data_IF_462805812432
#
_entry.id   IF_462805812432
#
_cell.length_a   1.000
_cell.length_b   1.000
_cell.length_c   1.000
_cell.angle_alpha   90.00
_cell.angle_beta   90.00
_cell.angle_gamma   90.00
#
_symmetry.space_group_name_H-M   'P 1'
#
loop_
_entity.id
_entity.type
_entity.pdbx_description
1 polymer ?
#
# COMPACT_ATOMS: atom_id res chain seq x y z
N UNK A 1 11.24 -8.45 -9.94
CA UNK A 1 11.65 -9.78 -9.47
C UNK A 1 11.15 -9.90 -7.91
N UNK A 2 9.81 -10.86 -7.80
CA UNK A 2 9.67 -10.86 -6.17
C UNK A 2 11.30 -11.80 -5.66
N UNK A 3 11.27 -11.87 -4.20
CA UNK A 3 12.61 -12.20 -4.01
C UNK A 3 11.87 -13.31 -3.24
N UNK A 4 12.22 -14.49 -3.47
CA UNK A 4 11.86 -15.37 -2.72
C UNK A 4 13.08 -16.26 -2.00
N UNK A 5 12.64 -16.70 -0.86
CA UNK A 5 13.50 -17.07 -0.58
C UNK A 5 13.08 -18.86 -0.13
N UNK A 6 13.98 -19.55 -0.70
CA UNK A 6 13.29 -20.80 -0.22
C UNK A 6 14.20 -21.81 0.30
N UNK A 7 14.19 -22.59 1.97
CA UNK A 7 14.69 -22.83 2.76
C UNK A 7 14.06 -24.50 3.05
N UNK A 8 14.14 -25.54 2.17
CA UNK A 8 13.69 -27.20 2.10
C UNK A 8 12.24 -26.66 1.25
N UNK A 9 11.25 -26.70 2.30
CA UNK A 9 9.86 -27.45 1.95
C UNK A 9 9.04 -25.57 2.25
N UNK A 10 9.97 -24.87 2.83
CA UNK A 10 9.25 -23.26 3.18
C UNK A 10 9.90 -22.31 2.40
N UNK A 11 9.08 -21.55 1.48
CA UNK A 11 9.12 -19.85 1.07
C UNK A 11 8.50 -18.58 1.99
N UNK A 12 9.93 -18.04 1.59
CA UNK A 12 9.11 -16.75 2.60
C UNK A 12 9.70 -15.78 1.34
N UNK A 13 8.58 -14.98 1.51
CA UNK A 13 8.06 -13.59 0.96
C UNK A 13 8.17 -12.36 1.39
N UNK A 14 8.04 -11.37 0.95
CA UNK A 14 8.68 -10.04 1.71
C UNK A 14 7.62 -9.02 0.62
N UNK A 15 6.85 -8.91 1.01
CA UNK A 15 5.11 -7.91 0.78
C UNK A 15 5.85 -6.68 0.61
N UNK A 16 5.92 -5.83 -0.27
CA UNK A 16 6.37 -4.38 -0.20
C UNK A 16 5.21 -3.57 -0.08
N UNK A 17 5.38 -2.62 0.86
CA UNK A 17 4.32 -1.61 0.77
C UNK A 17 4.30 -0.56 -0.08
N UNK A 18 3.10 0.37 -0.28
CA UNK A 18 3.22 1.63 -1.70
C UNK A 18 2.74 2.92 -0.58
N UNK A 19 2.95 3.86 -1.06
CA UNK A 19 2.41 5.45 -0.62
C UNK A 19 1.19 5.60 -2.22
N UNK A 20 0.55 6.53 -1.94
CA UNK A 20 -0.01 7.40 -3.27
C UNK A 20 0.81 8.45 -3.12
N UNK A 21 1.04 9.24 -4.75
CA UNK A 21 1.90 10.35 -4.60
C UNK A 21 0.57 11.01 -5.60
N UNK A 22 -0.20 11.79 -5.02
CA UNK A 22 -1.34 12.43 -5.39
C UNK A 22 -2.59 11.12 -5.09
N UNK A 23 -3.74 12.15 -4.86
CA UNK A 23 -5.20 11.19 -5.03
C UNK A 23 -6.26 11.78 -5.65
N UNK A 24 -6.75 12.14 -6.36
CA UNK A 24 -7.72 12.96 -6.73
C UNK A 24 -9.28 11.82 -7.00
N UNK A 25 -10.47 12.46 -5.87
CA UNK A 25 -11.74 11.60 -6.45
C UNK A 25 -12.32 12.38 -7.50
N UNK A 26 -12.58 11.77 -8.47
CA UNK A 26 -13.16 11.85 -9.66
C UNK A 26 -14.57 12.17 -10.13
N UNK A 27 -15.21 11.24 -9.35
CA UNK A 27 -16.88 11.06 -9.90
C UNK A 27 -17.07 9.99 -9.08
N UNK A 28 -18.42 9.75 -8.42
CA UNK A 28 -19.22 9.23 -7.73
C UNK A 28 -19.88 7.71 -8.82
N UNK A 29 -19.73 7.07 -8.38
CA UNK A 29 -20.40 5.71 -9.74
C UNK A 29 -21.43 5.18 -8.97
N UNK A 30 -22.82 4.57 -9.64
CA UNK A 30 -23.74 4.22 -9.52
C UNK A 30 -23.96 2.92 -8.42
N UNK A 31 -23.24 2.76 -8.43
CA UNK A 31 -22.95 1.05 -7.77
C UNK A 31 -22.35 1.57 -6.00
N UNK A 32 -21.85 2.85 -5.82
CA UNK A 32 -21.92 3.97 -4.37
C UNK A 32 -20.27 4.22 -4.70
N UNK A 33 -19.41 3.36 -5.18
CA UNK A 33 -18.04 3.47 -5.72
C UNK A 33 -17.95 4.99 -5.88
N UNK A 34 -16.17 4.85 -5.61
CA UNK A 34 -15.83 6.31 -6.64
C UNK A 34 -14.48 6.42 -7.61
N UNK A 35 -14.72 6.54 -8.40
CA UNK A 35 -13.38 6.89 -9.52
C UNK A 35 -12.20 7.77 -8.76
N UNK A 36 -11.53 7.03 -8.79
CA UNK A 36 -10.43 7.77 -8.46
C UNK A 36 -9.04 8.02 -9.15
N UNK A 37 -8.18 8.98 -9.29
CA UNK A 37 -6.94 8.56 -9.61
C UNK A 37 -6.00 9.18 -8.32
N UNK A 38 -4.31 8.41 -8.96
CA UNK A 38 -3.68 8.44 -8.03
C UNK A 38 -2.31 7.72 -8.67
N UNK A 39 -1.47 7.89 -8.49
CA UNK A 39 -0.03 7.16 -8.49
C UNK A 39 0.20 6.64 -7.01
N UNK A 40 0.24 4.78 -7.61
CA UNK A 40 1.02 4.04 -7.01
C UNK A 40 2.86 4.49 -7.21
N UNK A 41 3.39 4.33 -5.77
CA UNK A 41 4.21 4.16 -5.73
C UNK A 41 5.22 3.20 -4.62
N UNK A 42 5.84 1.51 -5.24
CA UNK A 42 5.84 0.91 -4.29
C UNK A 42 7.26 1.54 -3.15
N UNK A 43 7.13 1.30 -2.00
CA UNK A 43 8.43 1.61 -1.05
C UNK A 43 8.90 0.01 -0.52
N UNK A 44 10.47 0.11 -0.11
CA UNK A 44 10.81 -0.52 0.53
C UNK A 44 11.14 -0.92 1.93
N UNK A 45 9.43 -1.37 2.65
CA UNK A 45 8.85 -1.44 3.68
C UNK A 45 8.16 -2.66 3.11
N UNK A 46 8.00 -3.70 4.11
CA UNK A 46 7.97 -5.43 3.31
C UNK A 46 7.29 -5.53 4.97
N UNK A 47 6.36 -6.79 4.75
CA UNK A 47 5.89 -7.95 5.78
C UNK A 47 6.82 -8.74 5.36
N UNK A 48 6.78 -9.81 6.23
CA UNK A 48 7.56 -11.20 6.02
C UNK A 48 6.07 -12.38 6.30
N UNK A 49 6.25 -13.38 5.22
CA UNK A 49 5.36 -14.34 5.42
C UNK A 49 6.27 -15.36 4.99
N UNK A 50 6.27 -16.08 5.96
CA UNK A 50 6.94 -17.70 5.69
C UNK A 50 5.95 -18.63 5.37
N UNK A 51 6.23 -19.52 4.41
CA UNK A 51 4.67 -20.77 4.11
C UNK A 51 5.16 -21.58 3.84
N UNK A 52 4.48 -23.04 4.35
CA UNK A 52 5.34 -24.28 4.60
C UNK A 52 3.44 -25.09 4.25
N UNK A 53 4.21 -25.85 3.42
CA UNK A 53 3.07 -27.11 3.23
C UNK A 53 2.60 -27.84 4.20
N UNK A 54 1.45 -27.97 4.61
CA UNK A 54 0.92 -28.71 5.64
C UNK A 54 -0.34 -29.93 5.12
N UNK A 55 -0.26 -30.95 5.71
CA UNK A 55 -1.25 -32.31 5.70
C UNK A 55 -2.19 -32.09 6.44
N UNK A 56 -2.71 -30.70 7.18
CA UNK A 56 -4.19 -30.45 7.11
C UNK A 56 -4.69 -29.37 6.47
N UNK A 57 -5.64 -29.76 5.84
CA UNK A 57 -6.48 -28.72 4.91
C UNK A 57 -6.69 -27.59 5.51
N UNK A 58 -6.42 -26.31 4.16
CA UNK A 58 -6.69 -25.34 4.64
C UNK A 58 -5.40 -24.49 4.69
N UNK A 59 -6.15 -22.92 5.31
CA UNK A 59 -4.50 -22.24 5.50
C UNK A 59 -4.86 -22.02 7.27
N UNK A 60 -3.50 -22.48 8.02
CA UNK A 60 -3.35 -21.97 9.11
C UNK A 60 -2.72 -20.70 9.59
N UNK A 61 -2.98 -19.46 9.84
CA UNK A 61 -2.15 -18.26 10.16
C UNK A 61 -2.10 -18.38 11.39
N UNK A 62 -0.48 -17.57 11.85
CA UNK A 62 -0.01 -16.88 12.69
C UNK A 62 0.56 -15.76 12.50
N UNK A 63 -0.13 -14.53 13.19
CA UNK A 63 0.57 -13.37 13.04
C UNK A 63 0.86 -12.98 14.58
N UNK A 64 2.13 -12.27 13.56
CA UNK A 64 2.88 -11.37 14.50
C UNK A 64 3.25 -10.42 14.36
N UNK A 65 3.78 -9.15 15.26
CA UNK A 65 4.33 -7.86 15.39
C UNK A 65 3.00 -6.77 15.03
N UNK A 66 1.79 -7.50 15.03
CA UNK A 66 0.39 -6.39 15.19
C UNK A 66 -0.63 -7.04 15.65
N UNK A 67 -0.88 -6.15 16.74
CA UNK A 67 -2.63 -6.56 17.65
C UNK A 67 -3.59 -6.63 16.19
N UNK A 68 -3.84 -7.48 15.56
CA UNK A 68 -4.77 -7.65 14.66
C UNK A 68 -5.98 -8.28 15.07
N UNK A 69 -6.89 -7.81 15.68
CA UNK A 69 -7.73 -7.93 16.38
C UNK A 69 -8.75 -8.30 15.38
N UNK A 70 -8.82 -9.46 14.20
CA UNK A 70 -9.66 -9.51 12.93
C UNK A 70 -9.54 -11.20 13.11
N UNK A 71 -10.60 -12.02 12.94
CA UNK A 71 -11.41 -12.77 12.57
C UNK A 71 -10.34 -13.75 11.39
N UNK A 72 -9.39 -14.81 11.83
CA UNK A 72 -8.11 -15.04 10.95
C UNK A 72 -9.06 -15.28 9.58
N UNK A 73 -9.91 -15.88 9.50
CA UNK A 73 -10.71 -16.00 8.36
C UNK A 73 -11.24 -14.71 7.63
N UNK A 74 -11.21 -13.67 8.08
CA UNK A 74 -11.06 -12.44 7.33
C UNK A 74 -10.29 -11.77 6.72
N UNK A 75 -9.03 -12.05 7.02
CA UNK A 75 -7.45 -12.16 6.78
C UNK A 75 -7.02 -12.14 5.04
N UNK A 76 -6.60 -11.37 4.59
CA UNK A 76 -6.76 -11.26 3.17
C UNK A 76 -5.74 -12.16 2.37
N UNK A 77 -4.69 -12.81 3.45
CA UNK A 77 -3.62 -14.09 3.05
C UNK A 77 -4.61 -15.15 3.40
N UNK A 78 -5.70 -15.54 3.98
CA UNK A 78 -6.75 -16.91 3.99
C UNK A 78 -7.13 -16.73 3.05
N UNK A 79 -7.74 -15.86 2.34
CA UNK A 79 -8.78 -15.43 1.47
C UNK A 79 -8.08 -15.56 0.07
N UNK A 80 -6.57 -15.01 -0.33
CA UNK A 80 -5.97 -15.42 -0.73
C UNK A 80 -5.37 -16.73 -1.52
N UNK A 81 -5.10 -17.74 -0.04
CA UNK A 81 -5.26 -19.08 -0.49
C UNK A 81 -6.36 -19.41 -1.26
N UNK A 82 -7.91 -19.31 0.20
CA UNK A 82 -9.09 -19.81 -0.63
C UNK A 82 -9.26 -19.85 -1.88
N UNK A 83 -8.76 -18.68 -2.23
CA UNK A 83 -9.45 -18.15 -3.97
C UNK A 83 -8.58 -19.40 -5.14
N UNK A 84 -7.78 -18.96 -4.52
CA UNK A 84 -6.48 -19.97 -5.48
C UNK A 84 -6.68 -21.66 -5.06
N UNK A 85 -7.45 -21.92 -4.08
CA UNK A 85 -7.51 -23.78 -3.78
C UNK A 85 -9.11 -23.67 -4.82
N UNK A 86 -9.87 -22.97 -4.70
CA UNK A 86 -11.40 -23.15 -5.14
C UNK A 86 -10.91 -23.47 -6.97
N UNK A 87 -9.71 -22.82 -7.63
CA UNK A 87 -9.07 -23.00 -8.96
C UNK A 87 -8.35 -24.24 -9.39
N UNK A 88 -7.49 -24.95 -7.85
CA UNK A 88 -6.70 -25.36 -8.42
C UNK A 88 -6.55 -26.47 -6.99
N UNK A 89 -6.07 -27.78 -7.48
CA UNK A 89 -5.99 -28.46 -6.17
C UNK A 89 -4.39 -28.55 -5.84
N UNK A 90 -4.67 -27.71 -5.17
CA UNK A 90 -3.12 -27.66 -3.74
C UNK A 90 -3.81 -28.13 -2.62
N UNK A 91 -2.63 -28.53 -1.86
CA UNK A 91 -2.12 -29.12 -0.24
C UNK A 91 -2.74 -27.91 0.27
N UNK A 92 -3.19 -28.18 1.96
CA UNK A 92 -2.85 -26.90 2.68
C UNK A 92 -1.57 -26.39 3.48
N UNK A 93 -1.77 -25.35 3.70
CA UNK A 93 -0.60 -24.45 4.20
C UNK A 93 -0.49 -24.29 5.63
N UNK A 94 0.89 -23.86 6.40
CA UNK A 94 0.77 -22.97 7.56
C UNK A 94 1.45 -22.09 7.24
N UNK A 95 0.84 -20.69 7.67
CA UNK A 95 1.88 -19.07 7.40
C UNK A 95 1.78 -18.60 8.29
N UNK A 96 3.61 -18.35 8.85
CA UNK A 96 3.55 -17.17 9.85
C UNK A 96 3.61 -15.85 8.91
N UNK A 97 2.60 -14.58 9.17
CA UNK A 97 2.75 -13.31 8.85
C UNK A 97 3.36 -12.41 10.50
N UNK A 98 4.34 -12.05 9.84
CA UNK A 98 5.33 -11.07 10.46
C UNK A 98 4.87 -9.55 9.94
N UNK A 99 4.07 -8.50 10.66
CA UNK A 99 3.45 -6.96 10.52
C UNK A 99 4.77 -6.38 11.04
N UNK A 100 5.05 -5.73 9.80
CA UNK A 100 5.94 -5.07 9.94
C UNK A 100 5.52 -3.40 9.45
N UNK A 101 4.64 -3.47 8.49
CA UNK A 101 3.77 -2.31 7.55
C UNK A 101 2.36 -2.14 8.66
N UNK A 102 2.25 -0.92 9.33
CA UNK A 102 1.49 -0.52 10.14
C UNK A 102 0.10 -0.42 9.28
N UNK A 103 -0.88 -1.22 10.21
CA UNK A 103 -2.53 -1.42 9.64
C UNK A 103 -3.20 -0.06 10.11
N UNK A 104 -4.04 0.10 9.21
CA UNK A 104 -4.76 1.42 8.26
C UNK A 104 -3.73 2.51 8.38
N UNK A 105 -2.79 2.00 7.74
CA UNK A 105 -1.87 3.24 7.48
C UNK A 105 -2.08 3.83 6.45
N UNK A 106 -3.15 3.48 5.23
CA UNK A 106 -2.70 3.78 3.47
C UNK A 106 -1.51 3.23 3.03
N UNK A 107 -0.93 2.52 3.51
CA UNK A 107 0.22 1.55 3.04
C UNK A 107 0.25 0.39 2.11
N UNK A 108 -0.92 -0.18 2.45
CA UNK A 108 -1.53 -0.98 1.29
C UNK A 108 -1.05 -2.54 1.49
N UNK A 109 -0.61 -2.58 3.23
CA UNK A 109 0.03 -3.66 3.60
C UNK A 109 -0.87 -5.19 3.18
N UNK A 110 -2.05 -5.28 3.78
CA UNK A 110 -2.74 -6.56 3.95
C UNK A 110 -3.05 -6.23 2.46
N UNK A 111 -3.37 -5.59 1.19
CA UNK A 111 -3.44 -5.96 0.00
C UNK A 111 -2.13 -6.84 -0.85
N UNK A 112 -1.04 -5.95 0.13
CA UNK A 112 0.38 -6.90 -0.58
C UNK A 112 0.57 -8.17 0.05
N UNK A 113 0.13 -8.42 0.88
CA UNK A 113 0.41 -9.88 1.65
C UNK A 113 -0.67 -10.91 1.17
N UNK A 114 -1.74 -10.61 0.39
CA UNK A 114 -2.99 -11.15 -0.44
C UNK A 114 -2.20 -11.50 -1.51
N UNK A 115 -1.40 -10.34 -2.42
CA UNK A 115 -0.79 -10.81 -3.46
C UNK A 115 0.60 -11.29 -3.53
N UNK A 116 1.14 -11.40 -2.72
CA UNK A 116 2.25 -11.83 -2.64
C UNK A 116 1.89 -13.58 -2.11
N UNK A 117 0.82 -13.89 -1.29
CA UNK A 117 0.55 -15.10 -0.91
C UNK A 117 -0.13 -15.26 -2.45
N UNK A 118 -0.81 -15.73 -3.28
CA UNK A 118 -0.69 -15.82 -4.17
C UNK A 118 0.62 -15.98 -5.24
N UNK A 119 1.00 -15.23 -5.42
CA UNK A 119 2.00 -15.80 -5.52
C UNK A 119 3.38 -16.51 -5.28
N UNK A 120 3.34 -16.38 -3.98
CA UNK A 120 3.90 -17.77 -3.57
C UNK A 120 3.20 -19.15 -3.57
N UNK A 121 2.12 -18.95 -3.66
CA UNK A 121 1.46 -20.15 -3.99
C UNK A 121 1.77 -20.91 -5.49
N UNK A 122 1.65 -20.38 -6.25
CA UNK A 122 2.12 -20.21 -7.63
C UNK A 122 3.86 -20.95 -7.54
N UNK A 123 4.42 -20.07 -6.70
CA UNK A 123 5.81 -20.86 -6.81
C UNK A 123 6.20 -21.71 -6.37
N UNK A 124 5.24 -22.21 -5.23
CA UNK A 124 5.46 -23.38 -3.95
C UNK A 124 4.81 -24.66 -4.94
N UNK A 125 3.71 -24.90 -5.01
CA UNK A 125 3.22 -25.87 -6.19
C UNK A 125 3.38 -25.76 -7.95
N UNK A 126 4.00 -25.07 -7.97
CA UNK A 126 4.11 -25.12 -9.46
C UNK A 126 3.19 -24.74 -10.58
N UNK A 127 1.90 -23.71 -10.29
CA UNK A 127 0.94 -23.40 -11.06
C UNK A 127 1.13 -23.02 -12.34
N UNK A 128 1.76 -22.16 -12.42
CA UNK A 128 2.38 -21.54 -13.97
C UNK A 128 1.25 -20.62 -14.51
N UNK A 129 0.56 -19.60 -13.10
CA UNK A 129 0.33 -19.01 -13.70
C UNK A 129 0.42 -17.44 -14.40
N UNK A 130 -0.06 -16.89 -14.92
CA UNK A 130 0.46 -15.83 -15.68
C UNK A 130 0.56 -14.60 -14.55
N UNK A 131 0.88 -13.25 -15.18
CA UNK A 131 0.94 -12.10 -14.03
C UNK A 131 -0.65 -11.72 -14.16
N UNK A 132 -1.52 -12.05 -15.48
CA UNK A 132 -2.83 -10.93 -15.53
C UNK A 132 -3.86 -12.05 -15.07
N UNK A 133 -3.36 -13.49 -14.71
CA UNK A 133 -4.29 -14.44 -14.19
C UNK A 133 -4.34 -14.11 -12.90
N UNK A 134 -3.13 -13.77 -12.34
CA UNK A 134 -2.60 -13.68 -10.28
C UNK A 134 -3.65 -12.09 -10.15
N UNK A 135 -3.77 -11.59 -11.13
CA UNK A 135 -3.88 -9.47 -10.91
C UNK A 135 -5.59 -10.35 -11.02
N UNK A 136 -6.06 -10.95 -11.80
CA UNK A 136 -7.64 -11.40 -11.66
C UNK A 136 -7.92 -11.97 -10.64
N UNK A 137 -7.47 -12.67 -9.68
CA UNK A 137 -7.46 -13.19 -8.49
C UNK A 137 -7.38 -12.14 -7.29
N UNK A 138 -6.33 -11.82 -7.56
CA UNK A 138 -5.91 -10.15 -6.63
C UNK A 138 -7.00 -8.99 -6.97
N UNK A 139 -7.32 -8.53 -7.87
CA UNK A 139 -8.47 -8.06 -7.97
C UNK A 139 -10.11 -8.21 -6.61
N UNK A 140 -10.26 -9.67 -7.15
CA UNK A 140 -11.42 -9.81 -6.51
C UNK A 140 -10.92 -9.54 -4.48
N UNK A 141 -9.70 -9.57 -4.22
CA UNK A 141 -9.25 -9.48 -2.45
C UNK A 141 -9.62 -8.02 -2.17
N UNK A 142 -9.18 -7.42 -3.49
CA UNK A 142 -9.22 -5.47 -3.11
C UNK A 142 -8.71 -4.88 -3.94
N UNK A 143 -8.95 -3.89 -4.12
CA UNK A 143 -8.72 -2.96 -5.12
C UNK A 143 -7.31 -2.66 -5.65
N UNK A 144 -6.38 -2.46 -4.10
CA UNK A 144 -5.15 -2.57 -4.64
C UNK A 144 -4.20 -3.58 -4.80
N UNK A 145 -4.82 -5.19 -4.40
CA UNK A 145 -3.99 -6.21 -4.70
C UNK A 145 -3.26 -6.45 -5.56
N UNK A 146 -4.59 -6.01 -7.02
CA UNK A 146 -3.65 -6.17 -8.10
C UNK A 146 -2.40 -5.41 -8.52
N UNK A 147 -2.17 -4.28 -7.65
CA UNK A 147 -0.52 -3.36 -7.94
C UNK A 147 0.32 -4.44 -7.62
N UNK A 148 0.07 -5.52 -6.35
CA UNK A 148 1.27 -5.84 -5.64
C UNK A 148 1.57 -7.30 -6.53
N UNK A 149 0.85 -7.55 -7.52
CA UNK A 149 1.09 -8.32 -8.34
C UNK A 149 2.70 -8.36 -9.00
N UNK A 150 2.92 -7.10 -9.42
CA UNK A 150 4.16 -6.53 -10.41
C UNK A 150 4.31 -4.99 -9.90
N UNK A 151 4.59 -4.55 -8.79
CA UNK A 151 4.84 -3.34 -8.59
C UNK A 151 6.03 -2.56 -8.48
N UNK A 152 5.06 -1.45 -9.23
CA UNK A 152 6.34 -0.50 -10.39
C UNK A 152 5.40 0.43 -10.18
N UNK A 153 6.00 1.46 -9.87
CA UNK A 153 5.59 3.37 -9.92
C UNK A 153 4.46 2.93 -11.05
N UNK A 154 2.95 3.13 -11.09
CA UNK A 154 1.83 3.00 -11.54
C UNK A 154 0.63 4.19 -11.18
N UNK A 155 0.50 4.78 -12.58
CA UNK A 155 -1.04 5.52 -12.77
C UNK A 155 -1.91 4.69 -12.35
N UNK A 156 -3.09 4.78 -11.91
CA UNK A 156 -4.23 4.41 -10.89
C UNK A 156 -5.28 4.80 -11.51
N UNK A 157 -6.60 4.43 -11.73
CA UNK A 157 -7.87 5.14 -12.25
C UNK A 157 -8.89 3.71 -11.55
N UNK A 158 -10.11 4.28 -12.36
CA UNK A 158 -11.37 3.87 -11.75
C UNK A 158 -11.42 3.78 -10.22
N UNK A 159 -11.65 2.34 -9.65
CA UNK A 159 -11.39 2.33 -8.08
C UNK A 159 -10.05 2.33 -7.47
N UNK A 160 -9.35 2.31 -8.99
CA UNK A 160 -7.60 1.93 -8.30
C UNK A 160 -7.12 0.50 -9.19
N UNK A 161 -8.09 0.09 -9.80
CA UNK A 161 -8.21 -1.29 -10.34
C UNK A 161 -7.19 -0.90 -11.72
N UNK A 162 -7.63 -0.07 -12.62
CA UNK A 162 -6.83 0.24 -13.69
C UNK A 162 -5.47 0.66 -13.85
N UNK A 163 -4.72 0.00 -13.92
CA UNK A 163 -3.30 0.68 -13.77
C UNK A 163 -2.56 0.67 -14.78
N UNK A 164 -1.84 1.52 -15.06
CA UNK A 164 -0.61 1.79 -16.24
C UNK A 164 0.57 2.48 -15.63
N UNK A 165 1.61 1.85 -16.23
CA UNK A 165 2.76 2.69 -15.76
C UNK A 165 3.23 3.49 -15.97
N UNK A 166 3.84 4.46 -15.29
CA UNK A 166 4.32 6.14 -15.32
C UNK A 166 6.07 5.83 -14.73
N UNK A 167 6.37 6.87 -15.22
CA UNK A 167 7.68 7.33 -15.48
C UNK A 167 7.40 8.64 -13.97
N UNK A 168 8.37 8.62 -12.90
CA UNK A 168 8.20 9.50 -11.99
C UNK A 168 9.76 10.35 -12.28
N UNK A 169 9.60 11.90 -11.77
CA UNK A 169 11.25 12.30 -12.25
C UNK A 169 11.02 13.11 -10.94
N UNK A 170 12.58 12.95 -10.61
CA UNK A 170 13.41 14.14 -9.06
C UNK A 170 13.13 13.01 -7.96
N UNK A 171 12.72 11.44 -8.33
CA UNK A 171 13.05 10.99 -6.99
C UNK A 171 14.45 10.47 -6.72
N UNK A 172 15.18 9.69 -8.12
CA UNK A 172 16.24 9.35 -7.69
C UNK A 172 17.09 10.49 -6.83
N UNK A 173 17.90 8.91 -5.93
CA UNK A 173 18.46 9.65 -4.37
C UNK A 173 18.14 10.38 -3.20
N UNK A 174 16.44 10.74 -4.08
CA UNK A 174 15.77 11.31 -2.58
C UNK A 174 15.87 10.41 -1.54
N UNK A 175 15.12 10.94 -0.25
CA UNK A 175 15.12 10.21 0.91
C UNK A 175 13.28 10.71 1.28
N UNK A 176 12.67 9.23 1.69
CA UNK A 176 11.48 9.42 1.92
C UNK A 176 11.55 9.15 3.66
N UNK A 177 10.92 9.71 4.57
CA UNK A 177 10.24 9.75 5.51
C UNK A 177 9.06 9.51 5.38
N UNK A 178 8.59 8.46 6.61
CA UNK A 178 6.99 8.18 6.41
C UNK A 178 7.13 8.32 7.97
N UNK A 179 5.99 8.87 8.92
CA UNK A 179 5.56 9.08 9.76
C UNK A 179 3.98 8.77 10.31
N UNK A 180 3.88 7.83 10.72
CA UNK A 180 2.03 7.05 10.91
C UNK A 180 2.20 7.13 12.82
N UNK A 181 0.92 8.27 12.93
CA UNK A 181 0.46 8.69 14.22
C UNK A 181 -0.10 7.42 14.52
N UNK A 182 -0.18 6.83 15.88
CA UNK A 182 -1.06 5.76 16.73
C UNK A 182 -2.78 6.42 16.19
N UNK A 183 -3.58 6.80 15.52
CA UNK A 183 -4.19 7.14 15.12
C UNK A 183 -4.66 6.14 13.78
N UNK A 184 -6.04 6.12 13.39
CA UNK A 184 -6.33 5.33 12.71
C UNK A 184 -7.79 6.19 11.69
N UNK A 185 -7.38 5.72 10.57
CA UNK A 185 -8.35 6.56 9.61
C UNK A 185 -9.62 5.51 9.00
N UNK A 186 -10.82 5.84 9.04
CA UNK A 186 -12.00 4.80 8.93
C UNK A 186 -11.78 5.23 6.73
N UNK A 187 -11.52 4.66 5.53
CA UNK A 187 -11.62 4.72 4.25
C UNK A 187 -12.80 5.13 3.84
N UNK A 188 -13.89 4.85 4.50
CA UNK A 188 -15.71 5.02 4.54
C UNK A 188 -15.30 6.66 4.67
N UNK A 189 -15.34 7.06 5.96
CA UNK A 189 -15.09 8.58 6.87
C UNK A 189 -14.50 9.36 5.66
N UNK A 190 -13.29 9.29 5.52
CA UNK A 190 -12.64 9.62 3.94
C UNK A 190 -13.42 10.19 3.28
N UNK A 191 -13.86 9.20 2.26
CA UNK A 191 -14.71 9.13 1.34
C UNK A 191 -16.06 10.63 1.65
N UNK A 192 -16.61 10.14 2.64
CA UNK A 192 -17.50 10.72 3.45
C UNK A 192 -17.63 12.67 3.44
N UNK A 193 -16.41 13.25 3.64
CA UNK A 193 -16.23 14.44 3.61
C UNK A 193 -15.53 14.94 2.20
N UNK A 194 -15.73 14.49 1.23
CA UNK A 194 -15.40 14.79 -0.08
C UNK A 194 -16.55 15.46 -1.23
N UNK A 195 -17.11 16.09 -2.01
CA UNK A 195 -17.11 16.07 -2.89
C UNK A 195 -16.14 15.79 -4.36
N UNK A 196 -16.61 14.97 -5.21
CA UNK A 196 -16.04 14.62 -6.44
C UNK A 196 -15.64 16.03 -7.16
N UNK A 197 -14.73 15.96 -7.80
CA UNK A 197 -13.87 16.71 -8.89
C UNK A 197 -13.60 16.97 -9.99
N UNK A 198 -13.55 16.68 -11.35
CA UNK A 198 -12.28 16.57 -12.09
C UNK A 198 -10.89 17.45 -11.80
N UNK A 199 -9.63 17.25 -11.82
CA UNK A 199 -8.74 17.82 -11.46
C UNK A 199 -8.71 18.28 -13.13
N UNK A 200 -7.83 19.64 -12.96
CA UNK A 200 -7.05 20.54 -13.98
C UNK A 200 -6.18 19.94 -14.42
N UNK A 201 -5.90 19.18 -14.19
CA UNK A 201 -4.59 18.58 -14.29
C UNK A 201 -4.25 16.90 -13.50
N UNK A 202 -3.76 15.42 -14.48
CA UNK A 202 -4.10 14.49 -13.67
C UNK A 202 -2.73 14.65 -13.07
N UNK A 203 -2.75 13.36 -11.54
CA UNK A 203 -1.38 12.72 -10.80
C UNK A 203 -0.37 12.57 -12.11
N UNK A 204 -0.80 11.71 -13.18
CA UNK A 204 0.30 11.48 -13.80
C UNK A 204 1.22 12.38 -14.62
N UNK A 205 0.57 13.42 -15.07
CA UNK A 205 0.78 14.78 -15.62
C UNK A 205 1.63 15.86 -14.51
N UNK A 206 1.19 15.27 -13.79
CA UNK A 206 1.76 16.29 -12.23
C UNK A 206 3.38 15.68 -12.31
N UNK A 207 3.65 14.56 -11.87
CA UNK A 207 4.74 13.23 -11.57
C UNK A 207 5.38 13.64 -12.10
N UNK A 208 5.21 13.68 -13.64
CA UNK A 208 6.61 14.01 -14.73
C UNK A 208 7.28 15.39 -14.87
N UNK A 209 6.78 16.20 -14.02
CA UNK A 209 7.72 18.08 -13.87
C UNK A 209 8.21 17.30 -12.55
N UNK A 210 9.02 18.44 -12.61
CA UNK A 210 9.92 18.68 -11.45
C UNK A 210 9.69 18.44 -9.77
N UNK A 211 9.88 17.74 -9.28
CA UNK A 211 9.50 17.63 -7.92
C UNK A 211 9.10 18.85 -6.94
N UNK A 212 9.91 20.33 -7.17
CA UNK A 212 9.02 21.14 -6.74
C UNK A 212 8.49 21.59 -7.03
N UNK A 213 7.89 21.89 -7.88
CA UNK A 213 6.35 22.09 -8.57
C UNK A 213 4.90 21.39 -7.68
N UNK A 214 5.68 20.09 -7.16
CA UNK A 214 4.30 19.28 -6.56
C UNK A 214 3.67 19.78 -5.75
N UNK A 215 4.34 20.32 -4.66
CA UNK A 215 3.65 21.14 -3.28
C UNK A 215 2.57 21.89 -3.55
N UNK A 216 2.63 22.16 -5.04
CA UNK A 216 1.27 23.67 -5.40
C UNK A 216 0.27 22.93 -6.75
N UNK A 217 0.72 22.05 -6.91
CA UNK A 217 -0.38 21.14 -8.16
C UNK A 217 -1.03 19.71 -7.98
N UNK A 218 -0.21 19.08 -6.81
CA UNK A 218 -0.24 17.40 -6.36
C UNK A 218 -1.26 17.86 -5.03
N UNK A 219 -1.93 16.91 -4.91
CA UNK A 219 -3.15 16.88 -3.37
C UNK A 219 -3.41 15.92 -3.44
N UNK A 220 -3.56 15.15 -2.03
CA UNK A 220 -4.83 14.41 -1.91
C UNK A 220 -6.26 14.90 -1.17
N UNK A 221 -6.80 14.41 -1.94
CA UNK A 221 -8.17 14.68 -1.51
C UNK A 221 -8.90 14.71 -0.44
N UNK A 222 -8.39 13.34 0.33
CA UNK A 222 -8.84 12.98 1.72
C UNK A 222 -8.42 13.88 2.72
N UNK A 223 -7.02 14.72 2.41
CA UNK A 223 -6.62 15.41 3.74
C UNK A 223 -7.19 16.61 4.17
N UNK A 224 -8.39 16.96 3.06
CA UNK A 224 -8.86 18.02 3.81
C UNK A 224 -10.29 17.85 4.68
N UNK A 225 -10.76 16.17 4.43
CA UNK A 225 -11.40 15.80 5.71
C UNK A 225 -11.21 15.55 6.78
N UNK A 226 -10.14 14.32 6.26
CA UNK A 226 -9.64 13.68 7.40
C UNK A 226 -8.77 15.14 8.26
N UNK A 227 -7.93 15.87 8.05
CA UNK A 227 -7.21 16.21 8.93
C UNK A 227 -7.94 17.41 9.58
N UNK A 228 -9.27 17.85 9.06
CA UNK A 228 -10.78 18.18 10.13
C UNK A 228 -10.69 17.53 10.87
N UNK A 229 -10.98 15.96 11.21
CA UNK A 229 -10.96 15.08 11.89
C UNK A 229 -10.39 14.51 12.85
N UNK A 230 -8.97 14.68 12.32
CA UNK A 230 -7.70 14.30 13.02
C UNK A 230 -6.59 15.38 12.43
N UNK A 231 -6.25 16.50 13.37
CA UNK A 231 -5.72 17.48 12.81
C UNK A 231 -3.87 17.28 13.10
N UNK A 232 -4.11 16.52 14.18
CA UNK A 232 -2.73 15.77 14.53
C UNK A 232 -2.00 15.30 12.97
N UNK A 233 -2.69 14.91 11.64
CA UNK A 233 -1.90 14.32 10.53
C UNK A 233 -1.99 15.86 9.73
N UNK A 234 -2.52 16.84 9.88
CA UNK A 234 -2.39 18.11 9.12
C UNK A 234 -0.87 18.93 9.93
N UNK A 235 -0.49 18.36 11.13
CA UNK A 235 0.59 19.00 11.78
C UNK A 235 1.62 18.13 11.50
N UNK A 236 1.25 16.99 11.40
CA UNK A 236 3.02 16.07 10.76
C UNK A 236 3.20 16.66 9.64
N UNK A 237 1.92 16.58 8.86
CA UNK A 237 2.85 17.63 7.07
C UNK A 237 3.07 18.58 7.28
N UNK A 238 2.61 19.16 7.89
CA UNK A 238 3.26 21.03 8.16
C UNK A 238 4.63 21.05 8.91
N UNK A 239 4.97 20.12 9.93
CA UNK A 239 5.93 20.11 10.26
C UNK A 239 7.01 19.10 9.74
N UNK A 240 6.87 17.90 8.73
CA UNK A 240 7.74 17.75 7.78
C UNK A 240 8.00 19.07 6.53
N UNK A 241 7.03 19.46 6.19
CA UNK A 241 7.57 21.18 5.70
C UNK A 241 8.35 21.65 6.08
N UNK A 242 8.59 22.30 7.17
CA UNK A 242 9.30 22.71 8.09
C UNK A 242 10.46 21.96 8.81
N UNK A 243 11.02 20.84 8.57
CA UNK A 243 12.08 20.17 7.89
C UNK A 243 12.86 20.24 6.80
N UNK A 244 12.28 20.76 5.57
CA UNK A 244 12.88 20.47 4.77
C UNK A 244 12.37 19.54 3.33
N UNK A 245 10.96 19.10 4.06
CA UNK A 245 10.33 18.46 2.77
C UNK A 245 10.11 18.90 1.38
N UNK A 246 10.52 18.98 0.36
CA UNK A 246 10.52 19.14 -1.00
C UNK A 246 8.77 18.80 -1.26
N UNK A 247 8.26 18.13 -0.55
CA UNK A 247 7.03 17.54 -0.78
C UNK A 247 6.26 16.43 0.34
N UNK A 248 4.94 17.10 1.32
CA UNK A 248 4.86 16.30 2.04
C UNK A 248 3.38 15.75 1.51
N UNK A 249 2.68 14.74 1.92
CA UNK A 249 1.57 14.24 1.55
C UNK A 249 0.37 12.98 2.59
N UNK A 250 -0.45 12.93 2.89
CA UNK A 250 -0.67 11.41 3.25
C UNK A 250 -0.87 10.63 2.24
N UNK A 251 -0.82 9.30 2.32
CA UNK A 251 -0.67 7.98 1.82
C UNK A 251 -2.40 7.43 1.97
N UNK A 252 -2.75 7.50 0.43
CA UNK A 252 -4.55 6.78 0.82
C UNK A 252 -5.36 7.78 1.37
N UNK A 253 -5.87 6.63 2.44
CA UNK A 253 -6.49 7.65 3.25
C UNK A 253 -6.39 7.56 4.57
N UNK A 254 -4.73 7.64 4.39
CA UNK A 254 -3.92 7.72 6.15
C UNK A 254 -4.53 6.18 6.88
N UNK A 255 -3.55 6.74 7.88
CA UNK A 255 -3.36 7.85 8.57
C UNK A 255 -1.43 8.12 8.40
N UNK A 256 -1.21 7.56 7.47
CA UNK A 256 0.42 7.70 7.31
C UNK A 256 0.92 8.98 6.68
N UNK A 257 1.22 10.37 7.16
CA UNK A 257 1.90 11.42 6.12
C UNK A 257 3.57 10.77 5.77
N UNK A 258 3.49 11.40 5.03
CA UNK A 258 5.24 11.53 4.28
C UNK A 258 5.73 12.64 3.34
N UNK A 259 7.11 12.27 4.00
CA UNK A 259 7.55 13.27 3.31
C UNK A 259 8.84 13.50 2.58
N UNK A 260 9.08 13.77 1.11
CA UNK A 260 10.38 13.74 0.19
C UNK A 260 11.23 14.67 0.42
N UNK A 261 12.55 14.30 0.91
CA UNK A 261 13.54 15.17 1.10
C UNK A 261 15.05 15.21 0.35
N UNK A 262 15.89 16.12 0.34
CA UNK A 262 17.24 16.03 -0.51
C UNK A 262 18.27 15.06 -0.29
N UNK A 263 18.12 15.31 1.37
CA UNK A 263 19.10 14.53 2.25
C UNK A 263 18.55 13.98 3.31
N UNK A 264 18.95 12.96 4.04
CA UNK A 264 18.78 11.97 4.74
C UNK A 264 18.07 12.84 6.12
N UNK A 265 16.73 12.78 6.33
CA UNK A 265 16.40 13.52 7.64
C UNK A 265 16.28 12.65 8.78
N UNK A 266 17.44 12.86 9.38
CA UNK A 266 17.44 12.08 10.42
C UNK A 266 16.54 12.08 11.93
N UNK A 267 16.86 14.02 11.89
CA UNK A 267 15.67 14.54 13.34
C UNK A 267 14.84 14.44 13.29
N UNK A 268 13.99 13.69 11.90
CA UNK A 268 11.94 13.06 11.84
C UNK A 268 12.05 11.83 12.90
N UNK A 269 12.88 10.57 12.96
CA UNK A 269 13.27 10.19 13.60
C UNK A 269 12.84 10.10 15.70
N UNK A 270 13.81 11.47 15.87
CA UNK A 270 13.90 11.77 16.97
C UNK A 270 12.70 12.70 17.12
N UNK A 271 11.87 13.03 16.44
CA UNK A 271 10.94 14.13 16.37
C UNK A 271 9.48 14.03 17.15
N UNK A 272 9.12 11.99 16.97
CA UNK A 272 8.27 11.53 16.67
C UNK A 272 8.49 9.92 17.21
N UNK A 273 8.97 10.03 18.44
CA UNK A 273 9.21 8.86 19.00
C UNK A 273 8.41 7.67 19.51
N UNK A 274 6.97 8.17 19.48
CA UNK A 274 5.84 7.38 19.93
C UNK A 274 5.35 7.20 18.99
N UNK A 275 5.56 7.37 17.64
CA UNK A 275 4.75 6.90 16.22
C UNK A 275 5.97 5.86 15.35
N UNK A 276 4.84 5.86 14.59
CA UNK A 276 5.86 4.49 13.58
C UNK A 276 6.29 5.80 12.59
N UNK A 277 7.93 5.49 12.74
CA UNK A 277 8.59 6.29 11.64
C UNK A 277 9.88 5.82 10.90
N UNK A 278 9.83 5.65 9.69
CA UNK A 278 10.74 5.04 8.94
C UNK A 278 11.32 6.22 7.95
N UNK A 279 12.50 6.16 7.55
CA UNK A 279 13.33 6.76 6.31
C UNK A 279 14.00 5.82 5.64
N UNK A 280 13.96 6.22 4.42
CA UNK A 280 13.56 5.24 3.00
C UNK A 280 14.47 6.10 2.35
N UNK A 281 16.07 5.48 1.58
CA UNK A 281 16.26 6.00 0.09
C UNK A 281 15.67 5.23 -0.91
N UNK A 282 14.92 6.24 -1.90
CA UNK A 282 14.46 6.30 -3.30
C UNK A 282 14.93 5.37 -4.05
#
# INVERSE_FOLDING_TARGET
MVEFNRVGQMITVYPKAKINIGLNVVSKRDDGYHNLETVFYPVNVHDVIDITESHQAGCDIDIEGANLACDPQQNLVVRAYNIIREHYDIPGVKVTLNKMIPSQAGMGGGSSDAAYMIKALDEMFSIGMSDDEMRLYASKLGADCAFFINPVPSYAEGIGDKLSPVSINGLDDKFLALVKPGVAVSTKEAYAGRTPSTPKKCCKDIVAQPIETWANELRNDFEDSVFRSLPILGEVKKDLYNRGAIYASMSGSGSTIYGIFEERPLDVLYAYPDYYTMIIKL
#
